data_IF_727717372525
#
_entry.id   IF_727717372525
#
_cell.length_a   1.000
_cell.length_b   1.000
_cell.length_c   1.000
_cell.angle_alpha   90.00
_cell.angle_beta   90.00
_cell.angle_gamma   90.00
#
_symmetry.space_group_name_H-M   'P 1'
#
loop_
_entity.id
_entity.type
_entity.pdbx_description
1 polymer ?
#
# COMPACT_ATOMS: atom_id res chain seq x y z
N UNK A 1 13.06 23.14 -9.95
CA UNK A 1 12.78 21.67 -10.69
C UNK A 1 13.94 21.25 -11.29
N UNK A 2 14.79 20.38 -10.89
CA UNK A 2 16.22 20.12 -11.41
C UNK A 2 15.19 18.78 -11.93
N UNK A 3 14.87 18.57 -13.27
CA UNK A 3 14.45 17.51 -13.94
C UNK A 3 15.55 16.25 -13.81
N UNK A 4 15.94 15.24 -12.90
CA UNK A 4 16.73 14.54 -12.83
C UNK A 4 16.84 12.97 -13.79
N UNK A 5 17.78 13.58 -14.22
CA UNK A 5 17.89 12.90 -15.70
C UNK A 5 17.56 11.04 -15.20
N UNK A 6 16.89 10.37 -15.62
CA UNK A 6 16.71 8.95 -15.27
C UNK A 6 17.77 8.12 -15.18
N UNK A 7 17.82 7.70 -13.74
CA UNK A 7 19.28 6.76 -13.38
C UNK A 7 19.68 5.72 -14.08
N UNK A 8 18.41 4.97 -14.84
CA UNK A 8 18.54 3.99 -15.87
C UNK A 8 17.98 4.79 -17.15
N UNK A 9 17.75 3.80 -18.47
CA UNK A 9 16.91 3.43 -19.51
C UNK A 9 15.43 3.56 -18.99
N UNK A 10 14.90 4.01 -19.62
CA UNK A 10 13.42 4.40 -20.15
C UNK A 10 12.70 2.59 -20.00
N UNK A 11 13.50 1.80 -20.27
CA UNK A 11 13.21 0.37 -20.73
C UNK A 11 13.41 -0.06 -19.64
N UNK A 12 14.49 0.26 -18.76
CA UNK A 12 14.82 -0.88 -17.50
C UNK A 12 14.16 -0.19 -15.82
N UNK A 13 13.03 0.83 -16.31
CA UNK A 13 12.19 0.84 -15.10
C UNK A 13 10.76 -0.33 -14.69
N UNK A 14 10.80 -0.63 -13.19
CA UNK A 14 9.57 -1.58 -13.34
C UNK A 14 8.47 -0.70 -13.84
N UNK A 15 8.11 0.09 -13.95
CA UNK A 15 6.83 0.92 -14.36
C UNK A 15 6.88 1.45 -15.85
N UNK A 16 7.19 1.22 -17.01
CA UNK A 16 7.51 2.06 -17.80
C UNK A 16 6.46 3.47 -18.36
N UNK A 17 7.34 4.77 -18.84
CA UNK A 17 6.14 5.57 -19.29
C UNK A 17 5.48 5.33 -20.76
N UNK A 18 3.99 5.57 -20.86
CA UNK A 18 3.05 5.27 -21.53
C UNK A 18 2.48 4.56 -21.26
N UNK A 19 1.97 4.27 -20.01
CA UNK A 19 1.00 3.11 -19.29
C UNK A 19 -0.34 3.64 -18.96
N UNK A 20 -1.29 3.11 -19.11
CA UNK A 20 -2.73 3.37 -19.37
C UNK A 20 -3.14 3.91 -17.77
N UNK A 21 -2.43 3.90 -16.63
CA UNK A 21 -3.13 4.72 -15.13
C UNK A 21 -3.59 6.15 -15.83
N UNK A 22 -4.90 5.95 -15.21
CA UNK A 22 -5.07 7.68 -14.66
C UNK A 22 -4.26 8.89 -14.72
N UNK A 23 -4.35 10.15 -14.73
CA UNK A 23 -3.25 11.27 -13.63
C UNK A 23 -3.58 11.51 -12.59
N UNK A 24 -2.54 11.60 -12.02
CA UNK A 24 -2.58 11.55 -10.34
C UNK A 24 -2.79 10.05 -9.73
N UNK A 25 -2.29 8.82 -10.35
CA UNK A 25 -2.69 7.68 -9.65
C UNK A 25 -1.76 7.69 -8.60
N UNK A 26 -1.75 7.26 -7.17
CA UNK A 26 -1.02 7.01 -6.44
C UNK A 26 -0.03 5.81 -5.90
N UNK A 27 -0.82 4.72 -7.18
CA UNK A 27 -0.10 3.43 -7.69
C UNK A 27 1.24 3.80 -8.31
N UNK A 28 0.77 4.29 -9.33
CA UNK A 28 2.06 4.62 -10.39
C UNK A 28 3.03 5.16 -9.51
N UNK A 29 2.81 6.41 -8.51
CA UNK A 29 3.96 6.45 -7.84
C UNK A 29 4.75 5.97 -6.75
N UNK A 30 3.72 5.27 -5.99
CA UNK A 30 3.84 3.98 -5.69
C UNK A 30 5.07 2.65 -6.16
N UNK A 31 4.63 2.60 -7.24
CA UNK A 31 5.57 1.40 -8.60
C UNK A 31 6.90 2.16 -8.96
N UNK A 32 6.55 3.59 -8.70
CA UNK A 32 7.89 4.57 -9.24
C UNK A 32 9.13 4.48 -8.45
N UNK A 33 8.56 4.68 -6.97
CA UNK A 33 9.70 4.61 -5.88
C UNK A 33 9.69 3.28 -5.65
N UNK A 34 8.82 2.29 -5.84
CA UNK A 34 9.31 0.82 -5.37
C UNK A 34 10.90 0.48 -6.28
N UNK A 35 10.42 0.89 -7.71
CA UNK A 35 11.65 0.78 -8.52
C UNK A 35 12.83 1.14 -8.15
N UNK A 36 13.30 2.79 -7.17
CA UNK A 36 13.86 3.17 -7.07
C UNK A 36 14.62 2.57 -5.48
N UNK A 37 13.68 2.26 -4.93
CA UNK A 37 14.31 1.51 -3.60
C UNK A 37 14.89 0.54 -3.85
N UNK A 38 14.38 -0.75 -4.75
CA UNK A 38 14.83 -1.78 -5.60
C UNK A 38 16.10 -1.50 -6.11
N UNK A 39 16.77 -0.33 -6.53
CA UNK A 39 17.97 -0.25 -7.57
C UNK A 39 18.06 -0.85 -8.93
N UNK A 40 19.07 -2.05 -8.69
CA UNK A 40 19.52 -3.00 -10.06
C UNK A 40 18.57 -4.22 -9.38
N UNK A 41 18.09 -4.74 -8.29
CA UNK A 41 17.22 -6.09 -8.40
C UNK A 41 16.11 -6.16 -9.31
N UNK A 42 15.89 -7.30 -9.54
CA UNK A 42 15.18 -7.61 -10.39
C UNK A 42 13.94 -8.04 -10.43
N UNK A 43 13.03 -7.69 -9.57
CA UNK A 43 11.75 -8.27 -8.87
C UNK A 43 10.50 -9.11 -10.44
N UNK A 44 10.08 -9.70 -9.64
CA UNK A 44 9.14 -10.51 -10.16
C UNK A 44 7.89 -9.51 -9.77
N UNK A 45 6.95 -9.41 -10.48
CA UNK A 45 5.21 -9.04 -9.85
C UNK A 45 4.42 -10.24 -10.09
N UNK A 46 3.71 -10.37 -8.70
CA UNK A 46 2.88 -11.27 -8.93
C UNK A 46 1.42 -10.44 -8.65
N UNK A 47 0.77 -10.13 -9.84
CA UNK A 47 -0.63 -8.81 -9.58
C UNK A 47 -1.49 -9.49 -9.85
N UNK A 48 -2.88 -9.47 -8.92
CA UNK A 48 -3.91 -10.27 -9.15
C UNK A 48 -4.95 -9.11 -10.47
N UNK A 49 -5.96 -9.58 -10.56
CA UNK A 49 -6.72 -9.08 -11.81
C UNK A 49 -7.31 -7.49 -10.84
N UNK A 50 -6.86 -6.50 -11.00
CA UNK A 50 -6.88 -5.25 -10.51
C UNK A 50 -6.53 -4.28 -11.39
N UNK A 51 -6.29 -2.78 -11.06
CA UNK A 51 -6.13 -1.74 -11.73
C UNK A 51 -4.61 -1.90 -12.03
N UNK A 52 -3.79 -2.82 -10.88
CA UNK A 52 -2.30 -2.91 -11.48
C UNK A 52 -1.99 -3.72 -12.39
N UNK A 53 -2.86 -4.51 -12.80
CA UNK A 53 -2.76 -5.44 -14.30
C UNK A 53 -3.08 -5.08 -15.23
N UNK A 54 -4.02 -4.12 -15.37
CA UNK A 54 -4.64 -3.34 -16.11
C UNK A 54 -4.01 -2.48 -16.94
N UNK A 55 -2.60 -1.70 -16.08
CA UNK A 55 -1.71 -0.93 -16.39
C UNK A 55 -0.65 -1.81 -17.23
N UNK A 56 -0.56 -2.91 -17.60
CA UNK A 56 0.03 -3.68 -18.42
C UNK A 56 0.01 -3.02 -19.85
N UNK A 57 -1.39 -2.74 -20.02
CA UNK A 57 -1.58 -1.90 -21.33
C UNK A 57 -2.29 -3.36 -22.13
N UNK A 58 -2.70 -3.19 -23.76
CA UNK A 58 -2.92 -4.11 -24.25
C UNK A 58 -1.49 -4.94 -25.13
N UNK A 59 -2.30 -6.11 -25.18
CA UNK A 59 -1.31 -6.83 -26.00
C UNK A 59 -0.76 -6.41 -26.99
N UNK A 60 0.10 -6.57 -27.99
CA UNK A 60 1.37 -7.06 -27.60
C UNK A 60 2.47 -6.30 -26.64
N UNK A 61 1.72 -5.27 -26.05
CA UNK A 61 2.49 -4.32 -25.51
C UNK A 61 2.72 -4.54 -23.78
N UNK A 62 3.48 -3.70 -23.00
CA UNK A 62 3.70 -4.32 -21.74
C UNK A 62 4.40 -2.74 -20.75
N UNK A 63 3.18 -2.00 -20.41
CA UNK A 63 3.58 -1.20 -19.15
C UNK A 63 4.96 -1.96 -18.11
N UNK A 64 5.14 -2.40 -17.60
CA UNK A 64 6.07 -3.51 -16.66
C UNK A 64 7.16 -3.91 -17.57
N UNK A 65 8.36 -3.37 -17.01
CA UNK A 65 9.79 -3.82 -17.69
C UNK A 65 10.21 -4.81 -16.91
N UNK A 66 9.01 -5.35 -15.95
CA UNK A 66 10.36 -6.10 -15.45
C UNK A 66 9.27 -7.72 -15.53
N UNK A 67 9.79 -9.02 -15.09
CA UNK A 67 8.71 -9.85 -15.09
C UNK A 67 7.44 -9.98 -14.43
N UNK A 68 6.54 -10.05 -15.18
CA UNK A 68 5.07 -10.01 -14.11
C UNK A 68 4.09 -11.21 -14.81
N UNK A 69 3.66 -11.81 -13.93
CA UNK A 69 2.59 -12.50 -13.95
C UNK A 69 1.03 -11.60 -13.27
N UNK A 70 0.58 -11.87 -14.44
CA UNK A 70 -0.97 -11.40 -14.33
C UNK A 70 -1.84 -13.19 -13.42
N UNK A 71 -2.82 -12.60 -12.28
CA UNK A 71 -3.21 -13.78 -11.65
C UNK A 71 -5.00 -13.89 -11.76
N UNK A 72 -5.24 -14.81 -10.73
CA UNK A 72 -6.84 -14.46 -10.98
C UNK A 72 -6.90 -13.50 -9.83
N UNK A 73 -8.13 -13.00 -9.15
CA UNK A 73 -8.06 -11.47 -8.50
C UNK A 73 -7.56 -12.16 -6.83
N UNK A 74 -8.00 -13.77 -6.14
CA UNK A 74 -7.70 -13.82 -5.11
C UNK A 74 -6.40 -14.53 -5.01
N UNK A 75 -5.51 -14.92 -6.06
CA UNK A 75 -4.72 -16.00 -6.11
C UNK A 75 -3.12 -15.51 -5.83
N UNK A 76 -3.01 -14.07 -6.02
CA UNK A 76 -1.55 -13.09 -6.03
C UNK A 76 -0.91 -13.88 -4.91
N UNK A 77 -1.27 -14.01 -3.56
CA UNK A 77 -0.22 -14.49 -2.64
C UNK A 77 0.47 -15.90 -2.59
N UNK A 78 -0.94 -17.20 -3.51
CA UNK A 78 -0.60 -18.04 -3.96
C UNK A 78 0.52 -18.60 -4.78
N UNK A 79 0.48 -17.67 -5.81
CA UNK A 79 1.44 -18.03 -6.89
C UNK A 79 2.72 -17.30 -6.81
N UNK A 80 2.92 -16.35 -5.85
CA UNK A 80 3.86 -15.53 -5.48
C UNK A 80 4.64 -16.52 -4.69
N UNK A 81 4.10 -17.37 -3.97
CA UNK A 81 4.50 -18.47 -2.48
C UNK A 81 5.45 -19.25 -3.82
N UNK A 82 4.50 -20.07 -4.66
CA UNK A 82 5.10 -20.74 -5.90
C UNK A 82 6.21 -20.57 -6.65
N UNK A 83 5.96 -18.94 -7.08
CA UNK A 83 7.39 -18.19 -7.48
C UNK A 83 8.69 -18.35 -7.07
N UNK A 84 8.11 -17.67 -5.33
CA UNK A 84 9.48 -17.87 -4.81
C UNK A 84 9.68 -18.90 -4.04
N UNK A 85 9.53 -20.33 -3.94
CA UNK A 85 9.53 -21.41 -3.74
C UNK A 85 10.71 -22.13 -4.86
N UNK A 86 10.07 -21.70 -6.03
CA UNK A 86 11.32 -22.44 -7.67
C UNK A 86 12.51 -21.13 -7.48
N UNK A 87 12.42 -20.28 -7.36
CA UNK A 87 13.41 -18.84 -7.40
C UNK A 87 14.97 -19.57 -6.18
N UNK A 88 13.91 -20.08 -4.98
CA UNK A 88 15.08 -20.76 -4.48
C UNK A 88 15.53 -22.07 -4.10
N UNK A 89 14.65 -23.00 -5.09
CA UNK A 89 15.37 -23.89 -5.93
C UNK A 89 16.48 -24.03 -6.98
N UNK A 90 16.07 -22.87 -7.34
CA UNK A 90 17.21 -22.76 -8.46
C UNK A 90 18.61 -21.38 -7.98
N UNK A 91 18.59 -20.69 -6.93
CA UNK A 91 19.31 -20.55 -6.01
C UNK A 91 19.39 -18.70 -6.67
N UNK A 92 18.09 -18.55 -7.16
CA UNK A 92 17.62 -17.02 -7.54
C UNK A 92 17.32 -16.12 -6.68
N UNK A 93 18.03 -15.17 -6.17
CA UNK A 93 17.46 -14.33 -4.61
C UNK A 93 16.58 -13.23 -5.39
N UNK A 94 15.87 -13.07 -6.40
CA UNK A 94 15.20 -11.78 -7.08
C UNK A 94 14.05 -11.92 -6.03
N UNK A 95 13.55 -10.23 -5.89
CA UNK A 95 12.54 -9.84 -4.89
C UNK A 95 11.23 -10.48 -5.71
N UNK A 96 10.43 -11.76 -4.82
CA UNK A 96 9.31 -11.80 -5.72
C UNK A 96 7.92 -10.70 -4.87
N UNK A 97 7.50 -10.33 -5.72
CA UNK A 97 6.32 -8.42 -5.06
C UNK A 97 5.31 -9.36 -5.48
N UNK A 98 3.97 -9.15 -4.50
CA UNK A 98 2.61 -9.44 -4.43
C UNK A 98 2.18 -7.76 -5.07
N UNK A 99 1.76 -7.09 -6.19
CA UNK A 99 1.48 -5.62 -5.65
C UNK A 99 -0.08 -5.69 -6.23
N UNK A 100 -0.72 -5.66 -4.84
CA UNK A 100 -2.41 -5.67 -4.69
C UNK A 100 -2.91 -4.61 -4.37
N UNK A 101 -4.13 -4.53 -5.25
CA UNK A 101 -5.56 -3.22 -4.62
C UNK A 101 -5.72 -3.63 -2.96
N UNK A 102 -6.42 -3.06 -2.72
CA UNK A 102 -7.31 -3.14 -1.82
C UNK A 102 -8.35 -4.50 -1.06
N UNK A 103 -9.12 -4.34 -2.87
CA UNK A 103 -9.45 -5.84 -3.08
C UNK A 103 -9.30 -7.01 -2.71
N UNK A 104 -8.48 -7.03 -3.23
CA UNK A 104 -7.21 -8.57 -3.63
C UNK A 104 -6.74 -8.70 -1.96
N UNK A 105 -6.84 -7.65 -1.15
CA UNK A 105 -6.30 -7.75 -0.27
C UNK A 105 -7.24 -7.70 1.31
N UNK A 106 -7.86 -7.30 1.37
CA UNK A 106 -9.06 -7.00 2.19
C UNK A 106 -10.52 -7.84 2.25
N UNK A 107 -10.98 -7.86 0.95
CA UNK A 107 -11.70 -9.14 0.54
C UNK A 107 -11.30 -10.57 0.11
N UNK A 108 -11.31 -10.27 -0.95
CA UNK A 108 -11.44 -12.12 -2.02
C UNK A 108 -10.37 -12.51 -1.44
N UNK A 109 -9.03 -11.68 -1.64
CA UNK A 109 -7.93 -12.71 -1.93
C UNK A 109 -7.41 -12.68 -0.24
N UNK A 110 -8.06 -12.24 0.91
CA UNK A 110 -7.72 -12.15 2.41
C UNK A 110 -7.34 -13.58 2.57
N UNK A 111 -7.78 -14.85 1.81
CA UNK A 111 -7.35 -16.19 2.75
C UNK A 111 -6.71 -16.74 2.17
N UNK A 112 -5.67 -16.26 0.91
CA UNK A 112 -4.38 -16.75 0.47
C UNK A 112 -3.07 -15.96 0.99
N UNK A 113 -4.14 -14.80 1.55
CA UNK A 113 -3.08 -13.60 1.94
C UNK A 113 -2.56 -14.29 3.47
N UNK A 114 -3.43 -14.44 4.11
CA UNK A 114 -3.30 -14.65 5.37
C UNK A 114 -2.78 -16.18 5.57
N UNK A 115 -2.62 -17.39 4.86
CA UNK A 115 -1.97 -18.70 4.18
C UNK A 115 -0.55 -18.23 4.13
N UNK A 116 -0.46 -17.14 3.35
CA UNK A 116 1.04 -16.90 2.93
C UNK A 116 1.69 -16.06 4.04
N UNK A 117 1.29 -15.51 4.69
CA UNK A 117 1.62 -14.84 6.30
C UNK A 117 2.35 -16.30 6.96
N UNK A 118 0.57 -16.97 7.25
CA UNK A 118 1.14 -17.94 8.14
C UNK A 118 2.01 -18.89 7.95
N UNK A 119 2.33 -19.40 7.05
CA UNK A 119 3.39 -20.07 6.32
C UNK A 119 4.70 -19.59 6.21
N UNK A 120 5.00 -18.02 6.61
CA UNK A 120 6.06 -17.16 6.57
C UNK A 120 6.50 -17.20 5.51
N UNK A 121 6.19 -17.50 4.06
CA UNK A 121 6.37 -17.16 2.82
C UNK A 121 7.04 -15.99 2.56
N UNK A 122 8.55 -16.25 1.75
CA UNK A 122 9.63 -15.34 1.45
C UNK A 122 8.78 -14.33 0.42
N UNK A 123 7.83 -14.09 0.66
CA UNK A 123 7.72 -12.91 -0.41
C UNK A 123 7.60 -11.38 0.52
N UNK A 124 7.19 -10.29 -0.75
CA UNK A 124 6.91 -9.00 0.11
C UNK A 124 5.52 -8.64 -1.25
N UNK A 125 4.70 -8.57 0.10
CA UNK A 125 3.06 -8.05 -0.41
C UNK A 125 3.06 -6.56 0.01
N UNK A 126 2.72 -5.66 -1.30
CA UNK A 126 2.24 -4.35 -1.05
C UNK A 126 0.36 -4.51 -1.81
N UNK A 127 -0.09 -4.08 -0.05
CA UNK A 127 -1.85 -3.53 -0.36
C UNK A 127 -1.07 -2.03 -0.61
N UNK A 128 -1.70 -1.71 -2.45
CA UNK A 128 -1.68 -0.55 -2.45
C UNK A 128 -3.17 0.51 -2.48
N UNK A 129 -3.92 0.56 -0.99
CA UNK A 129 -4.79 0.37 -0.92
C UNK A 129 -5.45 2.28 -1.42
N UNK A 130 -6.09 2.02 -2.19
CA UNK A 130 -7.12 3.09 -3.12
C UNK A 130 -8.46 2.99 -2.27
N UNK A 131 -8.92 2.37 -1.29
CA UNK A 131 -9.98 2.63 -0.41
C UNK A 131 -11.37 2.22 -1.18
N UNK A 132 -11.09 1.33 -2.58
CA UNK A 132 -11.92 1.30 -3.21
C UNK A 132 -11.86 0.08 -4.84
N UNK A 133 -12.62 -0.57 -5.40
CA UNK A 133 -12.54 -1.70 -6.39
C UNK A 133 -13.02 -0.53 -7.64
N UNK A 134 -11.20 0.26 -7.85
CA UNK A 134 -10.83 1.07 -9.07
C UNK A 134 -11.31 0.69 -10.03
N UNK A 135 -10.76 0.01 -10.51
CA UNK A 135 -10.91 -1.25 -12.04
C UNK A 135 -12.47 -1.25 -12.66
N UNK A 136 -13.18 -1.85 -11.71
CA UNK A 136 -14.89 -2.00 -11.98
C UNK A 136 -15.26 -1.08 -11.85
N UNK A 137 -15.37 -0.07 -11.87
CA UNK A 137 -15.93 1.45 -11.69
C UNK A 137 -16.24 2.25 -10.15
N UNK A 138 -15.32 1.79 -9.29
CA UNK A 138 -15.51 2.52 -8.07
C UNK A 138 -16.54 1.84 -7.12
N UNK A 139 -16.53 0.20 -6.94
CA UNK A 139 -17.02 -0.70 -6.21
C UNK A 139 -16.56 -0.24 -4.58
N UNK A 140 -17.47 -0.68 -3.55
CA UNK A 140 -16.96 -0.59 -2.20
C UNK A 140 -15.84 -2.30 -1.73
N UNK A 141 -15.38 -2.04 -0.85
CA UNK A 141 -14.22 -3.03 -0.36
C UNK A 141 -14.42 -3.03 1.02
N UNK A 142 -13.61 -3.97 1.40
CA UNK A 142 -13.54 -3.60 3.12
C UNK A 142 -12.47 -2.57 3.75
N UNK A 143 -11.64 -1.53 2.49
CA UNK A 143 -10.93 -0.69 3.21
C UNK A 143 -11.70 0.38 2.85
N UNK A 144 -12.74 1.00 2.53
CA UNK A 144 -13.26 1.81 2.17
C UNK A 144 -13.60 2.15 3.53
N UNK A 145 -13.45 3.76 3.80
CA UNK A 145 -14.19 4.15 5.02
C UNK A 145 -15.61 4.58 5.08
N UNK A 146 -16.15 4.55 6.66
CA UNK A 146 -17.04 4.61 6.94
C UNK A 146 -17.72 6.38 6.08
N UNK A 147 -19.03 5.88 5.61
CA UNK A 147 -19.09 6.97 5.07
C UNK A 147 -19.36 7.67 3.67
N UNK A 148 -18.17 6.81 2.96
CA UNK A 148 -17.34 6.96 1.30
C UNK A 148 -18.70 6.21 0.90
N UNK A 149 -19.23 6.84 -0.28
CA UNK A 149 -20.29 6.84 -1.25
C UNK A 149 -19.36 5.93 -2.46
N UNK A 150 -19.76 4.96 -2.61
CA UNK A 150 -19.59 4.35 -3.85
C UNK A 150 -20.59 3.88 -4.41
N UNK A 151 -20.39 3.23 -6.41
CA UNK A 151 -21.27 2.73 -6.72
C UNK A 151 -21.91 1.58 -6.12
N UNK A 152 -21.99 1.11 -5.32
CA UNK A 152 -22.19 -0.42 -4.36
C UNK A 152 -22.85 0.03 -3.24
N UNK A 153 -22.34 1.54 -2.58
CA UNK A 153 -22.61 2.18 -1.30
C UNK A 153 -23.18 3.55 -1.89
N UNK A 154 -24.58 3.93 -2.47
CA UNK A 154 -24.48 5.58 -2.50
C UNK A 154 -25.17 5.56 -1.81
N UNK A 155 -25.44 5.14 -0.69
CA UNK A 155 -26.01 5.93 0.67
C UNK A 155 -24.65 5.70 1.69
N UNK A 156 -23.01 5.61 1.71
CA UNK A 156 -22.70 5.80 1.86
C UNK A 156 -22.06 4.08 2.55
N UNK A 157 -20.68 4.27 3.20
CA UNK A 157 -20.52 2.86 3.51
C UNK A 157 -20.88 2.80 5.43
N UNK A 158 -21.74 1.80 5.45
CA UNK A 158 -21.95 1.83 7.20
C UNK A 158 -21.30 0.82 7.98
N UNK A 159 -20.14 0.00 7.53
CA UNK A 159 -18.99 -0.43 8.19
C UNK A 159 -17.89 0.68 8.33
N UNK A 160 -17.00 0.41 9.42
CA UNK A 160 -15.75 0.97 9.29
C UNK A 160 -14.91 0.17 8.79
N UNK A 161 -13.87 0.66 8.35
CA UNK A 161 -12.70 -0.04 7.49
C UNK A 161 -12.10 -1.02 8.34
N UNK A 162 -11.81 -2.11 7.82
CA UNK A 162 -11.33 -3.73 8.15
C UNK A 162 -9.76 -3.00 8.37
N UNK A 163 -9.30 -3.20 9.99
CA UNK A 163 -8.01 -3.17 10.05
C UNK A 163 -6.64 -4.09 10.00
N UNK A 164 -6.11 -3.97 8.59
CA UNK A 164 -5.60 -5.17 7.67
C UNK A 164 -4.31 -5.17 8.61
N UNK A 165 -3.52 -4.15 8.82
CA UNK A 165 -2.06 -4.31 9.41
C UNK A 165 -2.39 -4.90 11.05
N UNK A 166 -3.75 -4.66 11.96
CA UNK A 166 -3.86 -5.55 12.90
C UNK A 166 -3.74 -7.38 12.81
N UNK A 167 -4.64 -7.53 11.34
CA UNK A 167 -4.90 -8.96 11.18
C UNK A 167 -3.52 -9.32 10.70
N UNK A 168 -2.10 -8.56 10.13
CA UNK A 168 -0.83 -9.09 9.39
C UNK A 168 0.16 -8.87 10.77
N UNK A 169 -0.50 -8.32 11.92
CA UNK A 169 0.40 -8.50 13.08
C UNK A 169 0.03 -9.65 14.19
N UNK A 170 -1.51 -9.87 14.17
CA UNK A 170 -1.99 -11.20 14.60
C UNK A 170 -1.01 -12.53 13.78
N UNK A 171 -0.96 -12.22 12.84
CA UNK A 171 0.10 -13.00 12.01
C UNK A 171 1.43 -13.43 12.41
N UNK A 172 2.19 -12.63 13.38
CA UNK A 172 3.49 -12.65 13.71
C UNK A 172 3.80 -12.35 12.62
N UNK A 173 3.86 -11.82 11.77
CA UNK A 173 5.06 -11.45 10.42
C UNK A 173 5.95 -10.71 10.80
N UNK A 174 7.33 -11.44 10.13
CA UNK A 174 8.58 -10.80 10.47
C UNK A 174 8.75 -9.06 10.33
N UNK A 175 7.89 -8.45 9.43
CA UNK A 175 7.45 -6.84 9.46
C UNK A 175 6.35 -6.84 8.72
N UNK A 176 5.49 -5.67 9.04
CA UNK A 176 4.96 -4.92 8.52
C UNK A 176 4.78 -3.03 8.14
N UNK A 177 4.51 -2.70 7.56
CA UNK A 177 4.44 -0.92 7.70
C UNK A 177 3.64 -0.48 6.65
N UNK A 178 3.44 0.89 7.27
CA UNK A 178 2.46 1.36 6.56
C UNK A 178 3.72 2.50 5.51
N UNK A 179 2.99 2.61 4.16
CA UNK A 179 3.48 3.43 3.43
C UNK A 179 2.82 4.61 2.96
N UNK A 180 3.56 5.74 2.46
CA UNK A 180 3.27 7.36 2.05
C UNK A 180 3.55 7.95 0.97
N UNK A 181 3.10 8.33 -0.14
CA UNK A 181 3.34 8.98 -1.19
C UNK A 181 3.85 10.12 -1.04
N UNK A 182 3.66 10.95 0.18
CA UNK A 182 4.37 12.48 0.46
C UNK A 182 5.67 12.15 1.36
N UNK A 183 5.74 10.58 1.67
CA UNK A 183 7.44 10.89 2.67
C UNK A 183 8.14 9.85 2.02
N UNK A 184 8.30 10.39 0.81
CA UNK A 184 9.85 9.51 0.24
C UNK A 184 10.92 8.98 0.88
N UNK A 185 11.21 9.61 1.74
CA UNK A 185 13.15 8.90 2.10
C UNK A 185 11.95 7.60 3.42
N UNK A 186 11.25 7.90 4.18
CA UNK A 186 10.31 6.76 4.53
C UNK A 186 9.78 5.80 3.97
N UNK A 187 9.60 5.75 2.71
CA UNK A 187 9.11 5.02 2.17
C UNK A 187 10.42 4.18 1.30
N UNK A 188 11.33 4.86 1.05
CA UNK A 188 12.21 3.78 0.27
C UNK A 188 13.05 3.37 1.27
N UNK A 189 12.98 3.52 2.37
CA UNK A 189 13.85 3.02 3.87
C UNK A 189 13.04 1.95 4.43
N UNK A 190 11.97 2.07 4.48
CA UNK A 190 11.14 0.69 4.49
C UNK A 190 10.92 -0.28 3.39
N UNK A 191 11.16 -0.19 2.67
CA UNK A 191 11.24 -1.25 1.09
C UNK A 191 12.47 -1.65 1.53
N UNK A 192 13.53 -0.78 1.09
CA UNK A 192 14.94 -1.65 1.79
C UNK A 192 14.94 -2.49 2.63
N UNK A 193 14.70 -1.80 3.73
CA UNK A 193 14.18 -2.80 5.15
C UNK A 193 13.28 -4.23 4.64
N UNK A 194 12.26 -4.03 4.23
CA UNK A 194 11.48 -5.19 4.01
C UNK A 194 12.31 -6.41 2.82
N UNK A 195 13.09 -5.78 1.86
CA UNK A 195 13.83 -6.49 0.89
C UNK A 195 15.46 -7.12 1.66
N UNK A 196 15.75 -6.25 2.63
CA UNK A 196 16.88 -6.86 3.70
C UNK A 196 16.37 -8.26 4.37
N UNK A 197 15.51 -8.32 4.75
CA UNK A 197 15.07 -9.36 6.01
C UNK A 197 14.51 -10.65 4.76
N UNK A 198 14.24 -12.11 4.93
CA UNK A 198 13.38 -13.08 4.90
C UNK A 198 11.99 -13.31 5.70
N UNK A 199 11.70 -14.27 4.98
CA UNK A 199 9.88 -14.43 5.53
C UNK A 199 8.65 -13.60 4.96
N UNK A 200 7.27 -13.66 5.33
CA UNK A 200 6.74 -13.06 4.77
C UNK A 200 6.40 -11.55 5.27
N UNK A 201 6.23 -10.48 4.27
CA UNK A 201 6.85 -8.82 4.74
C UNK A 201 5.28 -8.15 3.85
N UNK A 202 4.89 -7.59 4.73
CA UNK A 202 3.87 -6.93 4.96
C UNK A 202 3.04 -5.06 4.60
N UNK A 203 2.84 -4.44 3.19
CA UNK A 203 3.40 -3.10 3.39
C UNK A 203 1.92 -2.11 2.61
N UNK A 204 1.72 -2.05 3.62
CA UNK A 204 0.14 -0.92 2.98
C UNK A 204 0.82 0.38 3.02
N UNK A 205 0.46 0.55 1.38
CA UNK A 205 0.52 1.99 1.13
C UNK A 205 -0.77 2.88 1.09
N UNK A 206 -1.25 4.13 1.35
CA UNK A 206 -1.95 4.78 1.05
C UNK A 206 -2.26 5.27 -0.66
N UNK A 207 -3.38 4.62 -1.42
CA UNK A 207 -2.99 5.31 -2.79
C UNK A 207 -4.26 5.78 -3.59
N UNK A 208 -3.57 7.56 -3.37
CA UNK A 208 -5.05 8.14 -4.21
C UNK A 208 -5.09 7.40 -5.09
N UNK A 209 -7.08 7.46 -5.44
CA UNK A 209 -7.86 7.19 -6.46
C UNK A 209 -8.40 8.69 -7.16
N UNK A 210 -8.06 9.27 -7.75
CA UNK A 210 -8.68 10.54 -8.31
C UNK A 210 -10.05 10.26 -8.86
N UNK A 211 -10.14 9.07 -9.75
CA UNK A 211 -11.55 8.71 -10.51
C UNK A 211 -12.47 7.83 -9.05
N UNK A 212 -11.61 7.21 -8.32
CA UNK A 212 -12.57 6.61 -7.16
C UNK A 212 -12.56 7.36 -6.08
N UNK A 213 -12.11 8.15 -5.76
CA UNK A 213 -12.12 9.44 -4.45
C UNK A 213 -13.07 10.40 -4.86
N UNK A 214 -12.55 11.03 -6.13
CA UNK A 214 -13.76 11.93 -7.08
C UNK A 214 -13.15 12.94 -6.85
N UNK A 215 -11.28 13.00 -6.56
CA UNK A 215 -10.50 14.16 -6.19
C UNK A 215 -9.80 14.79 -7.43
N UNK A 216 -9.13 15.56 -7.72
CA UNK A 216 -8.66 16.49 -9.00
C UNK A 216 -7.13 15.65 -8.71
N UNK A 217 -6.80 15.43 -9.79
CA UNK A 217 -5.44 14.55 -9.77
C UNK A 217 -3.97 15.23 -10.01
N UNK A 218 -3.64 16.64 -9.37
CA UNK A 218 -3.15 17.22 -9.24
C UNK A 218 -2.53 16.85 -7.23
N UNK A 219 -4.11 16.68 -6.80
CA UNK A 219 -4.13 16.96 -5.00
C UNK A 219 -3.79 15.21 -4.54
N UNK A 220 -3.09 14.60 -5.38
CA UNK A 220 -2.97 13.29 -5.07
C UNK A 220 -2.03 13.09 -3.63
N UNK A 221 -0.53 13.66 -4.02
CA UNK A 221 0.65 13.62 -3.16
C UNK A 221 -0.15 14.53 -1.59
N UNK A 222 -1.02 15.75 -1.98
CA UNK A 222 -1.40 16.63 -0.85
C UNK A 222 -2.43 15.85 -0.02
N UNK A 223 -3.53 15.05 -1.18
CA UNK A 223 -4.23 14.22 0.02
C UNK A 223 -3.62 13.25 0.91
N UNK A 224 -2.71 12.47 0.51
CA UNK A 224 -1.99 12.26 1.64
C UNK A 224 -1.14 12.37 2.65
N UNK A 225 -0.46 13.36 2.30
CA UNK A 225 -0.43 14.82 3.35
C UNK A 225 -1.19 14.92 4.58
N UNK A 226 -2.01 15.32 4.21
CA UNK A 226 -3.34 15.89 5.13
C UNK A 226 -3.72 14.67 5.95
N UNK A 227 -3.84 13.18 5.08
CA UNK A 227 -4.21 12.34 5.99
C UNK A 227 -3.29 11.47 6.68
N UNK A 228 -1.68 11.84 6.84
CA UNK A 228 -1.03 11.35 8.08
C UNK A 228 -0.92 12.22 8.39
N UNK A 229 -0.74 13.68 7.94
CA UNK A 229 -0.90 14.93 9.39
C UNK A 229 -1.28 15.33 9.95
N UNK A 230 -3.37 14.80 9.15
CA UNK A 230 -4.36 14.88 10.48
C UNK A 230 -4.22 13.53 11.49
N UNK A 231 -3.27 12.59 11.47
CA UNK A 231 -3.38 11.09 11.80
C UNK A 231 -4.47 9.97 11.60
N UNK A 232 -5.21 10.95 10.73
CA UNK A 232 -5.91 9.93 9.73
C UNK A 232 -5.54 8.48 9.03
N UNK A 233 -4.07 8.59 8.28
CA UNK A 233 -3.22 7.32 8.01
C UNK A 233 -2.24 7.16 8.87
N UNK A 234 -2.02 6.80 9.76
CA UNK A 234 -0.81 6.72 11.08
C UNK A 234 0.87 6.00 9.99
N UNK A 235 1.82 6.48 10.02
CA UNK A 235 3.27 6.13 9.23
C UNK A 235 3.98 5.39 10.76
N UNK A 236 3.70 3.96 10.53
CA UNK A 236 4.44 3.09 11.55
C UNK A 236 4.51 1.62 11.01
N UNK A 237 5.52 1.19 11.58
CA UNK A 237 6.19 -0.49 11.69
C UNK A 237 6.12 -1.11 12.78
N UNK A 238 5.50 -2.54 11.81
CA UNK A 238 5.34 -3.38 13.22
C UNK A 238 6.40 -4.49 12.90
N UNK A 239 7.36 -5.14 13.84
CA UNK A 239 8.65 -6.05 13.84
C UNK A 239 7.36 -7.44 14.76
N UNK A 240 8.29 -8.34 13.75
CA UNK A 240 7.62 -9.74 14.00
C UNK A 240 6.57 -9.75 15.03
N UNK A 241 5.08 -8.71 13.95
CA UNK A 241 3.85 -8.42 14.69
C UNK A 241 3.86 -8.13 16.27
N UNK A 242 5.03 -7.49 17.05
CA UNK A 242 4.44 -7.55 18.35
C UNK A 242 4.89 -6.21 19.08
N UNK A 243 6.49 -5.74 17.93
CA UNK A 243 7.25 -4.17 18.31
C UNK A 243 6.82 -3.36 17.13
N UNK A 244 6.31 -2.04 17.73
CA UNK A 244 5.61 -0.78 17.43
C UNK A 244 6.99 0.00 16.90
N UNK A 245 7.45 0.74 16.06
CA UNK A 245 7.54 1.97 16.12
C UNK A 245 6.68 2.98 14.89
N UNK A 246 6.63 4.48 15.75
CA UNK A 246 5.82 5.15 15.27
C UNK A 246 6.45 6.11 14.41
N UNK A 247 6.91 5.99 12.92
CA UNK A 247 7.66 6.76 12.04
C UNK A 247 7.25 8.56 11.77
N UNK A 248 5.90 8.96 11.90
CA UNK A 248 5.64 10.31 11.82
C UNK A 248 3.88 10.35 13.15
N UNK A 249 4.52 11.47 13.96
CA UNK A 249 3.17 11.85 14.57
C UNK A 249 2.49 13.40 13.73
N UNK A 250 0.96 13.02 14.02
CA UNK A 250 0.17 14.03 13.55
C UNK A 250 0.51 15.12 14.14
N UNK A 251 0.24 16.39 13.55
CA UNK A 251 1.21 17.84 13.64
C UNK A 251 -0.37 18.79 13.75
N UNK A 252 -1.54 18.15 14.11
CA UNK A 252 -2.69 19.05 14.16
C UNK A 252 -3.37 19.73 13.12
N UNK A 253 -3.18 19.09 12.07
CA UNK A 253 -3.51 19.28 10.72
C UNK A 253 -5.33 18.77 10.42
N UNK A 254 -6.02 19.84 10.54
CA UNK A 254 -7.42 19.51 10.13
C UNK A 254 -7.75 18.61 9.15
N UNK A 255 -8.49 17.58 9.41
CA UNK A 255 -9.07 16.28 8.60
C UNK A 255 -10.03 16.52 7.89
N UNK A 256 -10.94 18.10 7.96
CA UNK A 256 -11.97 18.43 7.14
C UNK A 256 -11.36 19.13 5.95
N UNK A 257 -10.08 19.56 5.69
CA UNK A 257 -9.37 19.82 4.54
C UNK A 257 -9.33 18.30 3.46
N UNK A 258 -8.92 17.18 4.14
CA UNK A 258 -8.88 15.84 3.28
C UNK A 258 -10.27 15.54 3.11
N UNK A 259 -11.19 15.45 3.83
CA UNK A 259 -12.60 15.27 2.98
C UNK A 259 -13.31 16.16 1.76
N UNK A 260 -13.18 17.74 2.35
CA UNK A 260 -13.52 18.89 1.59
C UNK A 260 -13.53 18.68 0.41
N UNK A 261 -12.42 18.02 -0.23
CA UNK A 261 -11.07 17.91 -0.92
C UNK A 261 -11.66 16.25 -2.50
N UNK A 262 -12.14 15.58 -1.51
CA UNK A 262 -12.85 14.67 -2.16
C UNK A 262 -14.60 14.17 -2.39
N UNK A 263 -15.44 14.41 -3.96
CA UNK A 263 -16.77 13.93 -4.22
C UNK A 263 -17.11 13.08 -2.88
N UNK A 264 -16.59 11.79 -2.71
CA UNK A 264 -17.19 10.61 -1.71
C UNK A 264 -17.60 10.49 -0.55
N UNK A 265 -17.26 11.99 -0.06
CA UNK A 265 -17.96 12.22 1.51
C UNK A 265 -19.24 13.22 1.02
N UNK A 266 -18.99 14.25 0.04
CA UNK A 266 -19.77 15.35 0.59
C UNK A 266 -21.44 14.94 0.69
N UNK A 267 -21.93 13.80 -0.05
CA UNK A 267 -23.67 13.57 0.48
C UNK A 267 -24.33 13.10 2.02
N UNK A 268 -23.37 12.49 2.52
CA UNK A 268 -22.99 11.11 3.40
C UNK A 268 -22.46 11.84 5.23
N UNK A 269 -21.16 12.41 4.86
CA UNK A 269 -20.60 12.82 5.75
C UNK A 269 -21.58 13.78 7.28
N UNK A 270 -21.56 13.30 8.10
CA UNK A 270 -22.56 14.03 9.08
C UNK A 270 -21.57 14.07 10.38
N UNK A 271 -20.57 13.95 10.92
CA UNK A 271 -20.00 13.79 11.73
C UNK A 271 -18.57 13.54 12.15
N UNK A 272 -17.66 15.03 12.09
CA UNK A 272 -16.38 15.40 12.47
C UNK A 272 -15.73 15.16 13.42
N UNK A 273 -16.60 14.95 14.39
CA UNK A 273 -16.47 14.74 15.68
C UNK A 273 -16.23 13.08 16.32
N UNK A 274 -16.71 11.97 15.47
CA UNK A 274 -16.80 11.07 15.67
C UNK A 274 -15.86 10.66 14.70
N UNK A 275 -15.01 11.40 13.67
CA UNK A 275 -13.88 10.82 12.86
C UNK A 275 -12.67 11.26 13.85
N UNK A 276 -12.68 12.47 14.47
CA UNK A 276 -11.83 12.88 15.30
C UNK A 276 -11.43 11.92 16.04
N UNK A 277 -12.68 11.29 17.49
CA UNK A 277 -12.92 10.63 18.16
C UNK A 277 -12.41 8.98 17.79
N UNK A 278 -12.51 8.43 16.00
CA UNK A 278 -11.89 7.61 15.69
C UNK A 278 -10.16 7.60 15.60
N UNK A 279 -9.91 8.92 15.43
CA UNK A 279 -8.57 9.09 14.87
C UNK A 279 -7.73 8.93 16.37
N UNK A 280 -8.16 9.26 17.66
CA UNK A 280 -7.84 9.42 18.94
C UNK A 280 -7.66 8.36 19.34
N UNK A 281 -8.83 7.16 18.94
CA UNK A 281 -8.55 6.29 19.40
C UNK A 281 -7.59 5.42 18.94
N UNK A 282 -7.30 5.49 17.62
CA UNK A 282 -6.40 4.62 17.05
C UNK A 282 -5.09 5.17 17.61
N UNK A 283 -4.90 6.52 17.81
CA UNK A 283 -3.32 6.91 18.01
C UNK A 283 -3.34 6.81 19.84
N UNK A 284 -3.93 6.75 21.02
CA UNK A 284 -4.00 6.18 22.11
C UNK A 284 -3.55 4.73 21.74
N UNK A 285 -4.38 3.63 20.87
CA UNK A 285 -3.79 2.50 20.79
C UNK A 285 -2.36 2.31 20.26
N UNK A 286 -2.02 2.86 18.88
CA UNK A 286 -0.88 2.99 19.04
C UNK A 286 0.44 3.71 19.72
N UNK A 287 0.11 4.11 20.39
CA UNK A 287 0.87 5.28 21.90
C UNK A 287 1.18 3.62 22.67
N UNK A 288 0.37 3.22 22.69
CA UNK A 288 -0.17 1.89 23.81
C UNK A 288 1.06 1.44 23.61
N UNK A 289 0.74 0.99 22.55
CA UNK A 289 1.47 -0.47 22.02
C UNK A 289 3.25 -0.05 21.58
N UNK A 290 3.53 0.76 20.74
CA UNK A 290 4.47 1.37 20.88
C UNK A 290 5.45 2.07 22.36
N UNK A 291 4.69 2.47 23.48
CA UNK A 291 5.02 2.63 24.71
C UNK A 291 5.80 1.07 25.09
N UNK A 292 4.59 0.08 25.00
CA UNK A 292 4.36 -0.98 26.29
C UNK A 292 5.62 -2.07 25.28
N UNK A 293 5.45 -1.93 23.73
CA UNK A 293 6.29 -2.96 22.94
C UNK A 293 7.11 -2.25 21.59
N UNK A 294 7.94 -1.61 22.35
CA UNK A 294 8.93 -0.44 21.26
C UNK A 294 9.55 -1.45 20.78
N UNK A 295 10.02 -0.95 18.98
CA UNK A 295 10.88 -1.36 17.95
C UNK A 295 12.49 -1.80 18.83
N UNK A 296 13.38 -2.76 18.45
CA UNK A 296 14.22 -2.22 18.62
C UNK A 296 14.81 -1.74 17.96
N UNK A 297 16.03 -0.71 18.18
CA UNK A 297 17.20 -0.77 17.00
C UNK A 297 17.77 -1.57 16.51
N UNK A 298 17.35 -1.51 14.79
CA UNK A 298 17.90 -2.54 13.88
C UNK A 298 19.18 -2.14 13.49
N UNK A 299 20.31 -3.02 13.03
CA UNK A 299 21.65 -2.54 12.41
C UNK A 299 21.59 -2.02 11.25
N UNK A 300 20.41 -2.04 10.66
CA UNK A 300 19.64 -1.98 9.07
C UNK A 300 19.55 -0.63 8.99
N UNK A 301 18.68 -0.37 9.99
CA UNK A 301 18.31 1.53 10.39
C UNK A 301 19.06 2.61 10.77
N UNK A 302 20.58 2.14 11.08
CA UNK A 302 21.81 3.55 11.12
C UNK A 302 22.51 3.32 10.06
N UNK A 303 22.46 2.16 9.10
CA UNK A 303 23.71 2.47 7.88
C UNK A 303 22.23 3.45 6.72
N UNK A 304 20.81 3.79 7.11
CA UNK A 304 20.25 4.54 5.89
C UNK A 304 20.30 5.99 6.43
N UNK A 305 20.28 6.45 7.46
CA UNK A 305 20.66 8.05 7.45
C UNK A 305 21.75 8.61 7.27
#
# INVERSE_FOLDING_TARGET
>A
MTATTPSKPYENHLLRPGNTNCAGCGMSIGLQWLDEALGDEQPVLVIPSCCGIVTAGAFPTSGYGVPTTATTFASSPAVATGISAVAKMNDIDNPVICWAGDGGTYDIGLATLSAAAERNEDIIYICYDNEIYGNTGGQRSGATPIGAVTATTPAGKGERKKDIMAIMAAHRVPYAATLSISHREDFLRKIRYARSIKGFRFLLMLSPCPTGWKSEPDQSTELVEIAVRSGLFPLYEIFDGCRYRINQRPDNMAVDSYIEQQRRFRQIWGDPDALNAHIDAQWRYLDGMATVFPAKDSPVTAAVT
#
